data_IF_599962170794
#
_entry.id   IF_599962170794
#
_cell.length_a   1.000
_cell.length_b   1.000
_cell.length_c   1.000
_cell.angle_alpha   90.00
_cell.angle_beta   90.00
_cell.angle_gamma   90.00
#
_symmetry.space_group_name_H-M   'P 1'
#
loop_
_entity.id
_entity.type
_entity.pdbx_description
1 polymer ?
#
# COMPACT_ATOMS: atom_id res chain seq x y z
N UNK A 1 -13.37 -14.86 -8.00
CA UNK A 1 -12.76 -14.53 -6.56
C UNK A 1 -13.76 -14.13 -5.89
N UNK A 2 -15.04 -13.40 -5.86
CA UNK A 2 -16.34 -13.64 -5.13
C UNK A 2 -17.00 -15.37 -4.53
N UNK A 3 -16.52 -16.54 -5.34
CA UNK A 3 -16.76 -17.49 -4.84
C UNK A 3 -16.12 -18.20 -3.82
N UNK A 4 -14.99 -17.67 -3.35
CA UNK A 4 -13.89 -18.68 -2.92
C UNK A 4 -14.13 -17.70 -1.45
N UNK A 5 -13.36 -18.30 -0.26
CA UNK A 5 -12.84 -18.01 0.88
C UNK A 5 -11.74 -16.82 0.76
N UNK A 6 -11.85 -16.07 0.87
CA UNK A 6 -10.56 -14.57 1.74
C UNK A 6 -9.91 -14.42 2.55
N UNK A 7 -8.58 -14.25 2.48
CA UNK A 7 -7.69 -14.18 3.49
C UNK A 7 -7.36 -12.78 3.25
N UNK A 8 -7.65 -11.96 4.21
CA UNK A 8 -7.23 -10.26 4.17
C UNK A 8 -6.34 -9.62 5.27
N UNK A 9 -7.00 -8.56 5.06
CA UNK A 9 -6.04 -7.19 6.40
C UNK A 9 -7.43 -7.33 7.11
N UNK A 10 -7.24 -6.87 8.52
CA UNK A 10 -8.06 -6.31 9.57
C UNK A 10 -9.29 -4.94 9.10
N UNK A 11 -9.42 -4.89 9.49
CA UNK A 11 -11.05 -3.47 9.19
C UNK A 11 -9.68 -2.51 9.78
N UNK A 12 -9.97 -1.13 9.13
CA UNK A 12 -8.90 0.00 9.17
C UNK A 12 -7.83 0.28 8.34
N UNK A 13 -7.13 -1.12 7.88
CA UNK A 13 -6.25 -1.15 6.76
C UNK A 13 -6.45 -0.86 5.33
N UNK A 14 -5.78 0.27 4.93
CA UNK A 14 -6.20 0.10 3.30
C UNK A 14 -6.39 -0.74 2.77
N UNK A 15 -5.66 -1.72 2.24
CA UNK A 15 -6.00 -2.99 1.74
C UNK A 15 -7.42 -3.52 1.93
N UNK A 16 -7.32 -3.33 3.35
CA UNK A 16 -8.78 -3.87 3.31
C UNK A 16 -10.63 -3.25 3.07
N UNK A 17 -9.99 -2.02 3.09
CA UNK A 17 -10.87 -1.07 2.44
C UNK A 17 -11.03 -0.59 0.98
N UNK A 18 -10.07 -0.72 0.02
CA UNK A 18 -10.16 -1.08 -0.82
C UNK A 18 -10.61 -2.63 -1.58
N UNK A 19 -10.69 -3.45 -0.52
CA UNK A 19 -11.51 -4.49 -0.89
C UNK A 19 -12.64 -4.46 -1.17
N UNK A 20 -13.34 -4.44 -0.04
CA UNK A 20 -14.59 -3.71 0.34
C UNK A 20 -14.77 -2.88 -0.92
N UNK A 21 -14.70 -1.99 -0.67
CA UNK A 21 -14.61 -0.71 -2.32
C UNK A 21 -15.26 -1.76 -3.69
N UNK A 22 -14.29 -2.63 -3.93
CA UNK A 22 -14.13 -3.37 -5.02
C UNK A 22 -15.40 -4.26 -5.23
N UNK A 23 -15.33 -5.04 -3.85
CA UNK A 23 -16.81 -5.56 -4.11
C UNK A 23 -18.28 -4.92 -3.96
N UNK A 24 -17.90 -3.78 -3.32
CA UNK A 24 -19.57 -2.71 -3.23
C UNK A 24 -19.57 -2.51 -4.34
N UNK A 25 -19.11 -1.76 -5.53
CA UNK A 25 -18.80 -1.31 -6.54
C UNK A 25 -19.89 -2.71 -7.79
N UNK A 26 -19.01 -3.26 -7.26
CA UNK A 26 -20.49 -4.86 -7.92
C UNK A 26 -21.39 -5.39 -7.43
N UNK A 27 -21.82 -4.59 -6.69
CA UNK A 27 -22.90 -5.24 -6.05
C UNK A 27 -22.47 -6.37 -5.43
N UNK A 28 -21.29 -7.42 -4.79
CA UNK A 28 -20.71 -8.69 -4.21
C UNK A 28 -20.45 -8.21 -2.73
N UNK A 29 -20.53 -9.37 -1.70
CA UNK A 29 -19.82 -9.36 -0.95
C UNK A 29 -18.70 -10.06 -0.70
N UNK A 30 -17.53 -9.85 -0.01
CA UNK A 30 -16.44 -10.78 -0.17
C UNK A 30 -16.85 -11.84 1.03
N UNK A 31 -16.47 -12.81 0.38
CA UNK A 31 -16.71 -13.99 1.77
C UNK A 31 -15.18 -14.10 2.68
N UNK A 32 -14.81 -13.27 3.69
CA UNK A 32 -14.00 -13.48 4.49
C UNK A 32 -14.02 -14.71 5.59
N UNK A 33 -13.05 -15.56 5.14
CA UNK A 33 -12.72 -16.49 6.31
C UNK A 33 -11.51 -16.14 7.51
N UNK A 34 -10.87 -14.76 7.01
CA UNK A 34 -9.94 -15.04 8.33
C UNK A 34 -9.04 -13.43 7.70
N UNK A 35 -8.73 -12.65 8.71
CA UNK A 35 -7.77 -11.83 9.13
C UNK A 35 -7.12 -11.35 9.07
N UNK A 36 -6.00 -10.99 9.04
CA UNK A 36 -4.38 -10.46 9.78
C UNK A 36 -4.32 -9.04 9.59
N UNK A 37 -3.27 -8.81 10.50
CA UNK A 37 -2.66 -7.00 10.37
C UNK A 37 -1.43 -7.06 9.31
N UNK A 38 -1.35 -8.19 9.01
CA UNK A 38 0.34 -8.63 8.30
C UNK A 38 -0.03 -9.74 6.82
N UNK A 39 0.76 -8.92 6.08
CA UNK A 39 1.34 -10.44 4.98
C UNK A 39 1.32 -11.56 4.79
N UNK A 40 2.60 -11.75 5.79
CA UNK A 40 3.43 -12.84 5.93
C UNK A 40 2.64 -13.49 6.98
N UNK A 41 1.32 -13.22 7.89
CA UNK A 41 0.54 -14.34 8.05
C UNK A 41 -0.68 -14.13 7.29
N UNK A 42 -1.06 -13.54 6.22
CA UNK A 42 -1.86 -14.13 5.11
C UNK A 42 -1.01 -15.06 4.21
N UNK A 43 -0.33 -14.76 3.99
CA UNK A 43 0.43 -15.62 2.91
C UNK A 43 0.59 -16.96 3.70
N UNK A 44 0.58 -17.41 5.24
CA UNK A 44 0.99 -18.35 6.34
C UNK A 44 -0.65 -18.96 6.26
N UNK A 45 -1.99 -18.36 6.03
CA UNK A 45 -2.87 -19.01 6.19
C UNK A 45 -3.73 -19.54 4.42
N UNK A 46 -2.53 -18.82 3.35
CA UNK A 46 -3.01 -19.27 2.14
C UNK A 46 -2.36 -20.21 1.88
N UNK A 47 -1.04 -20.72 2.49
CA UNK A 47 -0.19 -22.02 2.28
C UNK A 47 -1.24 -23.12 3.40
N UNK A 48 -1.77 -23.24 4.27
CA UNK A 48 -2.71 -23.75 4.89
C UNK A 48 -4.42 -23.72 4.50
N UNK A 49 -3.87 -23.71 2.73
CA UNK A 49 -5.63 -23.77 2.21
C UNK A 49 -6.53 -22.87 2.76
N UNK A 50 -7.00 -22.02 3.64
CA UNK A 50 -8.09 -21.33 4.37
C UNK A 50 -8.44 -20.77 2.96
N UNK A 51 -7.87 -19.90 2.28
CA UNK A 51 -8.54 -19.08 1.09
C UNK A 51 -7.72 -18.69 0.26
N UNK A 52 -8.03 -17.66 -0.40
CA UNK A 52 -7.05 -16.65 -1.70
C UNK A 52 -7.13 -15.44 -0.45
N UNK A 53 -5.49 -15.42 -0.52
CA UNK A 53 -4.78 -14.02 0.26
C UNK A 53 -5.06 -12.81 -1.37
N UNK A 54 -5.22 -11.61 -0.25
CA UNK A 54 -5.68 -10.40 -1.32
C UNK A 54 -4.16 -9.44 -0.22
N UNK A 55 -3.33 -9.29 -1.20
CA UNK A 55 -2.05 -8.39 -0.19
C UNK A 55 -1.72 -7.26 -1.49
N UNK A 56 -0.54 -6.47 -0.93
CA UNK A 56 -0.03 -5.93 -2.05
C UNK A 56 1.28 -6.43 -2.32
N UNK A 57 1.25 -5.91 -4.34
CA UNK A 57 1.97 -6.91 -4.37
C UNK A 57 3.62 -7.12 -4.18
N UNK A 58 4.13 -5.85 -3.66
CA UNK A 58 5.46 -5.60 -3.06
C UNK A 58 5.66 -6.87 -1.82
N UNK A 59 4.33 -7.16 -1.25
CA UNK A 59 4.55 -8.20 -0.05
C UNK A 59 4.59 -9.53 -0.73
N UNK A 60 4.74 -9.95 -1.93
CA UNK A 60 5.32 -11.32 -2.61
C UNK A 60 6.77 -11.14 -3.26
N UNK A 61 7.56 -12.26 -2.57
CA UNK A 61 8.83 -12.46 -2.83
C UNK A 61 8.71 -13.44 -3.58
N UNK A 62 8.94 -14.08 -5.26
CA UNK A 62 9.19 -15.12 -5.61
C UNK A 62 10.50 -15.99 -5.39
N UNK A 63 11.35 -15.28 -4.20
CA UNK A 63 12.54 -15.96 -4.33
C UNK A 63 12.02 -16.97 -2.72
N UNK A 64 11.54 -16.05 -1.75
CA UNK A 64 10.75 -16.59 -0.31
C UNK A 64 9.48 -17.06 -0.32
N UNK A 65 8.47 -16.83 -1.35
CA UNK A 65 7.35 -17.28 -1.56
C UNK A 65 7.31 -18.45 -2.88
N UNK A 66 8.25 -19.41 -2.75
CA UNK A 66 8.76 -20.17 -4.29
C UNK A 66 7.02 -20.83 -4.60
N UNK A 67 6.16 -21.47 -3.29
CA UNK A 67 5.22 -22.21 -2.87
C UNK A 67 3.89 -21.56 -3.09
N UNK A 68 3.79 -20.25 -2.89
CA UNK A 68 2.93 -19.40 -3.85
C UNK A 68 2.54 -18.64 -4.77
N UNK A 69 1.43 -19.13 -5.60
CA UNK A 69 1.24 -17.97 -6.88
C UNK A 69 0.66 -17.38 -6.80
N UNK A 70 1.30 -15.85 -7.64
CA UNK A 70 0.74 -14.35 -7.32
C UNK A 70 0.07 -14.37 -8.49
N UNK A 71 -1.34 -13.64 -8.53
CA UNK A 71 -1.93 -13.73 -9.78
C UNK A 71 -2.33 -12.22 -9.79
N UNK A 72 -2.04 -11.46 -10.41
CA UNK A 72 -2.35 -9.87 -10.79
C UNK A 72 -3.61 -9.38 -10.98
N UNK A 73 -4.07 -8.70 -9.63
CA UNK A 73 -5.21 -8.81 -9.38
C UNK A 73 -5.43 -6.61 -9.61
N UNK A 74 -4.51 -5.93 -9.94
CA UNK A 74 -4.62 -4.63 -9.83
C UNK A 74 -5.71 -4.18 -11.01
N UNK A 75 -5.87 -4.56 -11.83
CA UNK A 75 -7.56 -3.88 -12.81
C UNK A 75 -8.94 -4.29 -11.74
N UNK A 76 -8.30 -4.97 -10.56
CA UNK A 76 -9.74 -5.03 -9.83
C UNK A 76 -9.97 -3.86 -8.55
N UNK A 77 -9.05 -3.25 -8.62
CA UNK A 77 -8.57 -2.37 -7.22
C UNK A 77 -8.13 -1.11 -7.38
N UNK A 78 -8.81 0.13 -7.23
CA UNK A 78 -8.07 1.47 -7.51
C UNK A 78 -6.76 1.56 -6.93
N UNK A 79 -5.71 1.89 -7.56
CA UNK A 79 -4.32 2.40 -7.09
C UNK A 79 -4.36 3.18 -5.77
N UNK A 80 -3.06 2.97 -4.55
CA UNK A 80 -3.64 4.06 -3.44
C UNK A 80 -1.82 4.41 -3.32
N UNK A 81 -1.92 5.30 -2.99
CA UNK A 81 -0.54 6.40 -2.46
C UNK A 81 -0.01 6.38 -1.03
N UNK A 82 1.02 5.98 -0.95
CA UNK A 82 1.55 5.86 0.27
C UNK A 82 2.40 7.44 0.03
N UNK A 83 2.39 7.83 1.70
CA UNK A 83 2.91 9.20 1.46
C UNK A 83 3.97 8.69 2.99
N UNK A 84 4.69 10.02 3.30
CA UNK A 84 5.86 10.13 3.44
C UNK A 84 5.31 11.29 4.52
N UNK A 85 5.02 11.08 6.14
CA UNK A 85 4.57 11.81 6.93
C UNK A 85 5.41 12.50 8.13
N UNK A 86 5.64 13.70 7.91
CA UNK A 86 6.29 14.65 9.43
C UNK A 86 5.57 15.46 9.78
N UNK A 87 6.23 15.76 11.08
CA UNK A 87 4.95 16.57 12.10
C UNK A 87 5.42 17.71 11.61
N UNK A 88 4.85 18.91 11.34
CA UNK A 88 4.67 20.12 11.13
C UNK A 88 5.76 20.88 11.98
N UNK A 89 7.13 21.66 11.37
CA UNK A 89 8.18 22.27 12.54
C UNK A 89 9.36 21.26 12.48
N UNK A 90 8.69 20.22 11.56
CA UNK A 90 10.12 19.61 12.45
C UNK A 90 11.51 19.71 11.63
N UNK A 91 12.66 19.81 12.33
CA UNK A 91 13.82 20.20 11.38
C UNK A 91 14.94 18.47 10.77
N UNK A 92 14.72 18.06 9.84
CA UNK A 92 14.96 17.35 9.19
C UNK A 92 16.49 17.23 9.45
N UNK A 93 16.90 16.10 9.96
CA UNK A 93 18.42 15.93 10.11
C UNK A 93 18.87 15.13 8.50
N UNK A 94 20.34 15.32 8.09
CA UNK A 94 20.54 14.71 6.98
C UNK A 94 20.30 13.61 6.44
N UNK A 95 20.55 12.09 7.80
CA UNK A 95 20.42 10.84 7.65
C UNK A 95 18.58 10.50 7.07
N UNK A 96 17.77 11.72 7.30
CA UNK A 96 16.38 11.64 7.34
C UNK A 96 16.36 11.78 5.90
N UNK A 97 17.11 12.89 5.18
CA UNK A 97 16.91 12.62 3.49
C UNK A 97 17.68 11.50 2.86
N UNK A 98 18.70 10.69 3.60
CA UNK A 98 19.10 10.18 3.22
C UNK A 98 18.28 8.70 2.53
N UNK A 99 17.67 8.64 4.15
CA UNK A 99 16.63 7.57 4.19
C UNK A 99 15.25 7.87 3.04
N UNK A 100 14.93 9.22 2.92
CA UNK A 100 13.93 9.09 2.05
C UNK A 100 14.46 9.31 0.17
N UNK A 101 15.78 9.32 -0.16
CA UNK A 101 15.85 9.20 -1.08
C UNK A 101 16.21 7.91 -1.61
N UNK A 102 17.02 6.86 -0.75
CA UNK A 102 16.53 5.75 -0.61
C UNK A 102 15.50 4.34 -0.37
N UNK A 103 14.25 5.51 -0.30
CA UNK A 103 12.72 4.80 0.22
C UNK A 103 12.26 5.12 -1.62
N UNK A 104 12.39 6.70 -1.72
CA UNK A 104 11.67 7.56 -2.47
C UNK A 104 12.67 8.16 -3.24
N UNK A 105 13.36 7.45 -4.66
CA UNK A 105 14.29 8.31 -5.17
C UNK A 105 13.81 9.55 -5.91
N UNK A 106 12.60 9.66 -6.70
CA UNK A 106 11.85 10.72 -6.71
C UNK A 106 11.73 11.99 -6.23
N UNK A 107 11.81 12.14 -4.86
CA UNK A 107 11.32 12.39 -3.69
C UNK A 107 13.15 13.17 -3.58
N UNK A 108 13.19 14.40 -4.24
CA UNK A 108 14.36 15.16 -4.35
C UNK A 108 14.61 15.82 -2.96
N UNK A 109 15.28 16.01 -2.61
CA UNK A 109 16.07 16.96 -1.17
C UNK A 109 15.37 18.49 -1.09
N UNK A 110 15.41 19.17 -2.63
CA UNK A 110 14.76 20.51 -2.64
C UNK A 110 13.20 20.06 -2.50
N UNK A 111 12.67 19.35 -3.01
CA UNK A 111 11.15 18.59 -2.91
C UNK A 111 10.82 18.61 -1.69
N UNK A 112 11.40 17.78 -0.63
CA UNK A 112 11.16 17.40 0.50
C UNK A 112 11.49 18.73 1.39
N UNK A 113 12.39 19.83 1.15
CA UNK A 113 12.95 20.97 2.10
C UNK A 113 11.45 21.55 1.81
N UNK A 114 10.69 22.03 0.45
CA UNK A 114 9.91 22.52 0.03
C UNK A 114 8.43 22.34 0.88
N UNK A 115 8.60 20.68 0.80
CA UNK A 115 7.22 20.27 1.41
C UNK A 115 6.81 20.61 2.89
N UNK A 116 8.09 20.32 3.66
CA UNK A 116 8.24 20.87 5.16
C UNK A 116 7.60 22.05 5.89
N UNK A 117 7.85 23.12 4.32
CA UNK A 117 8.10 24.70 5.14
C UNK A 117 6.69 24.76 4.17
N UNK A 118 5.98 24.09 3.73
CA UNK A 118 4.84 24.56 3.14
C UNK A 118 3.94 24.88 4.13
N UNK A 119 2.83 25.89 3.87
CA UNK A 119 2.36 26.38 5.30
C UNK A 119 0.69 25.54 5.33
N UNK A 120 0.42 25.13 3.84
CA UNK A 120 -0.76 24.62 4.08
C UNK A 120 -0.72 23.22 3.34
N UNK A 121 -1.86 22.01 3.42
CA UNK A 121 -1.61 20.97 2.74
C UNK A 121 -2.05 21.22 1.32
N UNK A 122 -2.70 22.14 0.57
CA UNK A 122 -2.51 22.63 -0.30
C UNK A 122 -1.40 22.82 -1.22
N UNK A 123 -0.50 23.56 -0.67
CA UNK A 123 0.34 23.65 -1.19
C UNK A 123 1.98 22.92 -1.46
N UNK A 124 1.61 21.61 -0.28
CA UNK A 124 2.15 20.75 -0.42
C UNK A 124 1.56 19.61 -1.82
N UNK A 125 0.12 19.91 -1.78
CA UNK A 125 0.03 18.90 -2.81
C UNK A 125 0.63 19.18 -4.35
N UNK A 126 0.38 20.77 -4.64
CA UNK A 126 0.50 21.87 -6.29
C UNK A 126 2.43 21.25 -5.99
N UNK A 127 3.26 21.36 -5.11
CA UNK A 127 4.32 20.79 -4.92
C UNK A 127 4.72 19.23 -5.81
N UNK A 128 3.95 18.33 -5.74
CA UNK A 128 3.62 16.98 -6.39
C UNK A 128 2.94 17.43 -7.26
N UNK A 129 2.34 18.35 -8.50
CA UNK A 129 1.46 18.20 -9.44
C UNK A 129 2.67 18.00 -10.83
N UNK A 130 2.00 17.03 -11.07
CA UNK A 130 2.89 16.65 -12.68
C UNK A 130 4.29 15.45 -11.91
N UNK A 131 4.33 15.31 -10.82
CA UNK A 131 5.49 14.47 -10.79
C UNK A 131 4.96 12.92 -10.72
N UNK A 132 5.29 12.19 -11.86
CA UNK A 132 4.85 10.37 -11.98
C UNK A 132 5.24 9.56 -10.66
N UNK A 133 4.82 8.97 -10.42
CA UNK A 133 4.53 8.64 -9.02
C UNK A 133 5.32 6.53 -9.51
N UNK A 134 6.11 6.48 -8.87
CA UNK A 134 6.58 4.94 -9.26
C UNK A 134 5.25 4.40 -9.04
N UNK A 135 5.14 2.94 -9.82
CA UNK A 135 4.25 2.09 -9.39
C UNK A 135 5.06 0.69 -9.16
N UNK A 136 4.56 0.11 -7.57
CA UNK A 136 5.07 -0.92 -7.28
C UNK A 136 4.33 -2.40 -7.22
#
# INVERSE_FOLDING_TARGET
MAAYPLVTYVFGFTGRSKLDEAFQGQGLTPKVAFTAADSDVIKTYVRLGVGIGIVASMAIDPVADPDLVAIDASHLFASSVTSIGFRKGTFLRGYMFDFIAAFAPHLTRDLVEAAVHSPGRQDVTDLFDGIELPVH
#
